data_IF_327403357101
#
_entry.id   IF_327403357101
#
_cell.length_a   1.000
_cell.length_b   1.000
_cell.length_c   1.000
_cell.angle_alpha   90.00
_cell.angle_beta   90.00
_cell.angle_gamma   90.00
#
_symmetry.space_group_name_H-M   'P 1'
#
loop_
_entity.id
_entity.type
_entity.pdbx_description
1 polymer ?
#
# COMPACT_ATOMS: atom_id res chain seq x y z
N UNK A 1 -14.41 -5.76 27.06
CA UNK A 1 -15.35 -5.98 25.99
C UNK A 1 -15.06 -5.67 24.93
N UNK A 2 -15.04 -6.56 23.16
CA UNK A 2 -14.61 -6.36 22.23
C UNK A 2 -16.01 -5.53 21.90
N UNK A 3 -15.59 -4.51 21.22
CA UNK A 3 -16.34 -3.43 20.74
C UNK A 3 -17.14 -3.88 19.04
N UNK A 4 -18.41 -3.69 18.97
CA UNK A 4 -19.02 -4.04 17.73
C UNK A 4 -18.28 -3.23 16.66
N UNK A 5 -18.00 -4.41 15.66
CA UNK A 5 -17.46 -3.89 14.51
C UNK A 5 -18.60 -3.48 13.70
N UNK A 6 -18.80 -1.78 13.06
CA UNK A 6 -20.02 -1.42 12.10
C UNK A 6 -19.41 -1.04 10.68
N UNK A 7 -18.06 -0.89 10.54
CA UNK A 7 -17.56 -1.19 9.14
C UNK A 7 -16.06 -1.17 8.95
N UNK A 8 -15.53 -1.68 8.16
CA UNK A 8 -14.06 -1.57 8.18
C UNK A 8 -13.53 -0.80 6.75
N UNK A 9 -12.74 0.02 6.82
CA UNK A 9 -12.03 0.78 5.60
C UNK A 9 -11.07 0.55 5.00
N UNK A 10 -10.83 0.52 3.76
CA UNK A 10 -9.46 0.38 3.28
C UNK A 10 -8.99 1.49 2.07
N UNK A 11 -8.19 1.92 2.77
CA UNK A 11 -7.50 3.08 1.86
C UNK A 11 -5.95 3.17 1.38
N UNK A 12 -5.60 4.05 0.80
CA UNK A 12 -3.94 4.08 0.46
C UNK A 12 -3.65 5.62 0.89
N UNK A 13 -2.92 6.13 1.49
CA UNK A 13 -2.46 7.61 1.78
C UNK A 13 -0.66 7.84 1.56
N UNK A 14 -0.45 8.53 1.51
CA UNK A 14 1.16 8.62 1.10
C UNK A 14 1.86 9.46 3.06
N UNK A 15 2.69 8.33 3.19
CA UNK A 15 3.20 8.40 4.71
C UNK A 15 3.85 9.71 4.99
N UNK A 16 3.80 9.42 6.15
CA UNK A 16 3.68 11.02 6.80
C UNK A 16 3.23 12.54 6.83
N UNK A 17 2.43 11.80 5.21
CA UNK A 17 1.84 13.61 4.81
C UNK A 17 -0.05 12.86 4.49
N UNK A 18 -0.31 11.95 5.08
CA UNK A 18 -1.84 11.99 5.03
C UNK A 18 -2.99 13.45 5.76
N UNK A 19 -3.97 13.77 5.04
CA UNK A 19 -4.63 14.98 4.85
C UNK A 19 -5.88 14.79 5.16
N UNK A 20 -6.73 15.72 5.68
CA UNK A 20 -8.38 15.26 5.56
C UNK A 20 -8.85 15.64 3.59
N UNK A 21 -7.98 15.95 3.01
CA UNK A 21 -8.09 15.41 1.40
C UNK A 21 -8.55 14.40 1.07
N UNK A 22 -9.55 14.21 0.24
CA UNK A 22 -9.44 13.35 -0.39
C UNK A 22 -8.26 12.08 -0.92
N UNK A 23 -7.97 10.94 -1.12
CA UNK A 23 -9.09 9.98 -0.52
C UNK A 23 -9.55 10.06 1.05
N UNK A 24 -9.27 10.41 2.18
CA UNK A 24 -8.84 10.22 3.43
C UNK A 24 -10.70 10.85 4.40
N UNK A 25 -10.38 12.00 3.59
CA UNK A 25 -11.58 12.88 4.19
C UNK A 25 -13.05 11.74 4.16
N UNK A 26 -13.44 11.77 2.64
CA UNK A 26 -14.35 11.24 2.05
C UNK A 26 -14.79 10.08 2.88
N UNK A 27 -13.74 8.89 3.05
CA UNK A 27 -13.84 7.75 3.19
C UNK A 27 -14.48 7.66 4.73
N UNK A 28 -13.66 8.40 5.87
CA UNK A 28 -13.80 8.87 6.78
C UNK A 28 -14.84 9.24 7.40
N UNK A 29 -14.94 10.09 6.66
CA UNK A 29 -16.32 11.02 7.13
C UNK A 29 -17.89 10.95 6.90
N UNK A 30 -17.55 9.39 6.21
CA UNK A 30 -19.07 9.07 5.66
C UNK A 30 -19.45 8.33 6.65
N UNK A 31 -18.59 7.93 7.89
CA UNK A 31 -18.70 6.67 9.22
C UNK A 31 -18.68 7.41 10.52
N UNK A 32 -18.49 8.96 10.47
CA UNK A 32 -18.21 9.75 11.54
C UNK A 32 -16.78 9.57 12.10
N UNK A 33 -16.08 9.31 11.65
CA UNK A 33 -14.70 8.78 11.78
C UNK A 33 -14.20 10.62 12.74
N UNK A 34 -13.20 10.65 13.54
CA UNK A 34 -12.72 12.22 13.60
C UNK A 34 -11.30 11.65 12.76
N UNK A 35 -11.50 12.45 11.61
CA UNK A 35 -10.48 12.58 10.76
C UNK A 35 -9.23 13.06 11.12
N UNK A 36 -9.31 13.98 11.78
CA UNK A 36 -7.91 15.05 12.48
C UNK A 36 -7.15 13.47 13.11
N UNK A 37 -7.85 13.14 13.96
CA UNK A 37 -7.35 12.11 14.89
C UNK A 37 -6.82 11.05 14.02
N UNK A 38 -7.04 10.59 13.01
CA UNK A 38 -6.71 9.74 12.69
C UNK A 38 -5.67 9.85 11.75
N UNK A 39 -5.87 11.08 10.45
CA UNK A 39 -4.06 11.97 10.12
C UNK A 39 -3.43 12.08 11.28
N UNK A 40 -3.57 12.74 12.67
CA UNK A 40 -1.89 12.74 13.47
C UNK A 40 -1.73 11.29 13.74
N UNK A 41 -2.41 10.15 13.48
CA UNK A 41 -1.98 8.74 14.44
C UNK A 41 -1.34 8.67 13.39
N UNK A 42 -1.40 8.29 12.02
CA UNK A 42 -1.05 7.71 10.91
C UNK A 42 0.19 8.04 10.60
N UNK A 43 0.00 9.55 10.69
CA UNK A 43 1.24 10.60 10.49
C UNK A 43 2.40 10.10 11.07
N UNK A 44 2.20 9.81 12.65
CA UNK A 44 2.67 9.73 13.36
C UNK A 44 3.96 8.20 13.74
N UNK A 45 2.99 7.28 13.24
CA UNK A 45 3.24 5.85 12.95
C UNK A 45 4.46 6.04 11.79
N UNK A 46 3.92 6.66 10.44
CA UNK A 46 4.46 6.21 9.14
C UNK A 46 5.58 7.53 9.16
N UNK A 47 6.09 7.95 10.07
CA UNK A 47 7.24 9.10 10.08
C UNK A 47 8.08 8.62 8.68
N UNK A 48 8.66 7.12 9.17
CA UNK A 48 9.91 6.40 8.81
C UNK A 48 10.01 6.16 7.33
N UNK A 49 9.01 6.02 6.71
CA UNK A 49 8.10 6.16 5.37
C UNK A 49 7.68 7.35 4.74
N UNK A 50 8.27 8.35 5.05
CA UNK A 50 8.11 9.51 4.44
C UNK A 50 7.87 9.36 2.74
N UNK A 51 6.70 10.09 2.00
CA UNK A 51 6.64 10.40 0.29
C UNK A 51 6.65 8.46 -0.35
N UNK A 52 6.26 7.77 0.43
CA UNK A 52 5.98 6.02 0.49
C UNK A 52 4.40 5.80 0.59
N UNK A 53 3.45 5.14 -0.31
CA UNK A 53 2.02 5.07 -0.22
C UNK A 53 2.17 3.83 0.68
N UNK A 54 1.04 4.10 1.80
CA UNK A 54 1.16 3.32 2.50
C UNK A 54 -0.32 2.61 2.47
N UNK A 55 -0.93 1.17 2.18
CA UNK A 55 -1.97 0.29 2.43
C UNK A 55 -2.86 0.72 4.27
N UNK A 56 -3.51 1.01 4.26
CA UNK A 56 -4.29 1.24 5.88
C UNK A 56 -5.42 0.53 5.41
N UNK A 57 -5.75 -0.24 6.79
CA UNK A 57 -6.95 -0.79 6.81
C UNK A 57 -7.84 -0.26 8.35
N UNK A 58 -8.74 -0.11 8.27
CA UNK A 58 -9.48 0.99 9.13
C UNK A 58 -10.80 0.17 9.72
N UNK A 59 -10.77 -0.08 11.04
CA UNK A 59 -11.78 -0.71 11.83
C UNK A 59 -13.20 0.48 12.87
N UNK A 60 -13.57 0.50 12.15
CA UNK A 60 -14.70 1.52 12.56
C UNK A 60 -15.64 0.71 13.57
N UNK A 61 -15.78 1.39 14.53
CA UNK A 61 -17.34 0.39 16.09
C UNK A 61 -18.40 1.42 15.72
N UNK A 62 -19.16 0.76 16.35
CA UNK A 62 -20.62 1.58 16.78
C UNK A 62 -20.40 2.88 17.05
N UNK A 63 -19.70 2.94 18.79
CA UNK A 63 -18.66 4.02 19.32
C UNK A 63 -18.30 5.23 18.65
N UNK A 64 -18.07 4.82 17.04
CA UNK A 64 -17.67 5.92 16.67
C UNK A 64 -15.88 5.86 16.51
N UNK A 65 -15.85 5.19 17.42
CA UNK A 65 -14.17 5.11 17.64
C UNK A 65 -13.97 4.69 16.77
N UNK A 66 -12.21 4.12 16.28
CA UNK A 66 -11.79 3.44 14.88
C UNK A 66 -10.25 3.19 15.29
N UNK A 67 -9.95 1.98 14.95
CA UNK A 67 -8.35 1.33 15.19
C UNK A 67 -8.30 1.18 13.46
N UNK A 68 -6.84 1.01 13.43
CA UNK A 68 -6.07 0.73 11.77
C UNK A 68 -4.97 0.41 12.11
N UNK A 69 -4.52 -0.29 10.85
CA UNK A 69 -2.98 -1.37 10.82
C UNK A 69 -3.05 -0.73 9.76
N UNK A 70 -1.48 -0.35 9.56
CA UNK A 70 -0.80 -0.22 8.16
C UNK A 70 -0.46 -1.26 7.97
N UNK A 71 -0.26 -1.40 6.27
CA UNK A 71 0.68 -2.60 5.67
C UNK A 71 1.75 -2.30 4.90
N UNK A 72 2.59 -3.23 4.36
CA UNK A 72 3.77 -2.68 3.63
C UNK A 72 3.15 -1.89 2.22
N UNK A 73 3.76 -1.11 1.55
CA UNK A 73 3.88 -0.03 0.33
C UNK A 73 3.26 -1.29 -0.77
N UNK A 74 2.16 -0.59 -1.67
CA UNK A 74 1.87 -1.86 -2.50
C UNK A 74 3.13 -2.09 -3.11
N UNK A 75 2.71 -3.74 -4.00
CA UNK A 75 3.77 -4.25 -4.70
C UNK A 75 4.72 -3.18 -5.81
N UNK A 76 3.22 -2.44 -6.64
CA UNK A 76 3.42 -1.79 -8.26
C UNK A 76 3.82 -0.03 -7.75
N UNK A 77 3.70 0.13 -6.35
CA UNK A 77 4.38 1.44 -5.46
C UNK A 77 5.85 0.89 -5.55
N UNK A 78 6.75 -0.22 -5.10
CA UNK A 78 7.55 -0.80 -4.78
C UNK A 78 8.27 -0.54 -5.87
N UNK A 79 7.78 -1.34 -6.81
CA UNK A 79 8.44 -1.56 -8.32
C UNK A 79 8.87 -0.65 -8.97
N UNK A 80 7.95 0.49 -9.21
CA UNK A 80 7.89 1.97 -9.64
C UNK A 80 8.91 2.13 -8.66
N UNK A 81 9.18 2.43 -7.18
CA UNK A 81 10.33 3.23 -7.06
C UNK A 81 11.58 2.84 -7.13
N UNK A 82 11.78 1.23 -7.64
CA UNK A 82 12.62 0.68 -7.68
C UNK A 82 13.57 0.83 -9.18
N UNK A 83 12.89 1.34 -9.89
CA UNK A 83 12.75 1.33 -11.48
C UNK A 83 12.92 3.20 -11.51
N UNK A 84 12.82 3.74 -10.33
CA UNK A 84 12.32 5.65 -10.82
C UNK A 84 11.46 5.72 -11.84
N UNK A 85 10.26 4.71 -11.71
CA UNK A 85 8.96 5.10 -12.80
C UNK A 85 8.01 6.04 -12.05
N UNK A 86 7.61 7.01 -12.97
CA UNK A 86 6.31 7.72 -12.01
C UNK A 86 5.16 7.22 -12.65
N UNK A 87 4.91 6.23 -13.87
CA UNK A 87 4.02 5.80 -14.20
C UNK A 87 4.01 3.88 -14.82
N UNK A 88 3.17 3.20 -14.90
CA UNK A 88 2.86 1.73 -15.21
C UNK A 88 2.77 1.97 -16.90
N UNK A 89 2.51 1.26 -17.54
CA UNK A 89 1.93 0.97 -19.30
C UNK A 89 1.03 1.21 -19.29
N UNK A 90 -0.04 1.86 -19.97
CA UNK A 90 -1.05 1.74 -20.08
C UNK A 90 -1.33 0.55 -21.21
N UNK A 91 -0.59 -0.32 -21.98
CA UNK A 91 -0.59 -1.22 -22.33
C UNK A 91 0.18 -1.98 -22.19
N UNK A 92 0.53 -2.77 -21.60
CA UNK A 92 1.62 -3.56 -20.95
C UNK A 92 1.89 -5.02 -21.78
N UNK A 93 0.98 -5.04 -22.34
CA UNK A 93 1.29 -6.48 -23.41
C UNK A 93 2.43 -5.75 -24.56
N UNK A 94 2.27 -4.76 -25.19
CA UNK A 94 2.77 -3.95 -26.60
C UNK A 94 3.62 -3.46 -25.70
N UNK A 95 3.34 -2.24 -24.93
CA UNK A 95 4.34 -0.97 -24.63
C UNK A 95 5.31 -1.33 -22.93
N UNK A 96 6.57 -1.58 -23.42
CA UNK A 96 7.22 -2.18 -21.74
C UNK A 96 7.93 -0.96 -21.27
N UNK A 97 7.94 -0.70 -20.27
CA UNK A 97 8.63 0.55 -19.78
C UNK A 97 9.42 0.54 -19.02
N UNK A 98 10.10 -0.03 -18.39
CA UNK A 98 11.40 -1.03 -18.04
C UNK A 98 11.62 -2.28 -17.82
N UNK A 99 12.49 -2.55 -17.46
CA UNK A 99 13.09 -3.50 -17.14
C UNK A 99 13.39 -4.00 -15.51
N UNK A 100 13.26 -5.07 -14.62
CA UNK A 100 13.45 -5.16 -13.76
C UNK A 100 14.31 -6.61 -13.68
N UNK A 101 15.23 -7.02 -12.32
CA UNK A 101 16.30 -7.94 -12.54
C UNK A 101 15.62 -8.80 -11.25
N UNK A 102 16.69 -9.99 -11.54
CA UNK A 102 15.64 -11.25 -10.24
C UNK A 102 16.06 -10.57 -8.39
N UNK A 103 16.97 -9.64 -8.55
CA UNK A 103 17.72 -9.04 -7.98
C UNK A 103 16.63 -8.13 -6.91
N UNK A 104 16.28 -7.31 -7.76
CA UNK A 104 15.20 -6.22 -7.41
C UNK A 104 14.09 -6.78 -6.78
N UNK A 105 13.62 -7.90 -7.82
CA UNK A 105 12.03 -8.90 -7.50
C UNK A 105 12.42 -8.87 -5.90
N UNK A 106 13.57 -9.55 -5.81
CA UNK A 106 13.71 -10.34 -4.42
C UNK A 106 13.66 -9.20 -3.37
N UNK A 107 14.08 -8.57 -3.34
CA UNK A 107 14.39 -7.27 -2.20
C UNK A 107 12.64 -6.84 -2.20
N UNK A 108 11.99 -6.65 -3.27
CA UNK A 108 10.97 -5.85 -3.18
C UNK A 108 9.91 -6.89 -2.28
N UNK A 109 10.14 -8.24 -2.64
CA UNK A 109 9.39 -9.42 -1.91
C UNK A 109 9.88 -9.61 -0.86
N UNK A 110 11.37 -9.38 0.05
CA UNK A 110 11.41 -9.49 1.29
C UNK A 110 10.92 -8.20 2.03
N UNK A 111 10.64 -7.13 1.37
CA UNK A 111 9.58 -6.08 1.89
C UNK A 111 8.50 -5.89 2.36
N UNK A 112 7.62 -7.35 1.29
CA UNK A 112 6.43 -7.33 1.58
C UNK A 112 6.23 -8.57 2.30
N UNK A 113 7.15 -9.37 3.03
CA UNK A 113 6.68 -10.97 3.24
C UNK A 113 5.89 -10.87 4.02
N UNK A 114 5.60 -9.92 5.33
CA UNK A 114 4.54 -10.42 5.92
C UNK A 114 3.18 -10.34 5.19
N UNK A 115 2.66 -9.57 4.46
CA UNK A 115 1.89 -9.19 3.74
C UNK A 115 1.37 -10.55 2.49
N UNK A 116 2.70 -11.12 2.08
CA UNK A 116 2.26 -12.54 1.34
C UNK A 116 2.14 -13.59 1.99
N UNK A 117 1.31 -14.41 1.08
CA UNK A 117 0.83 -16.16 1.49
C UNK A 117 2.04 -16.79 0.85
N UNK A 118 3.28 -16.38 0.85
CA UNK A 118 4.10 -17.37 -0.27
C UNK A 118 5.15 -17.90 1.05
N UNK A 119 5.83 -19.18 0.88
CA UNK A 119 6.51 -19.91 1.58
C UNK A 119 7.65 -19.69 1.81
N UNK A 120 8.55 -19.30 0.98
CA UNK A 120 9.96 -18.92 1.12
C UNK A 120 9.94 -17.52 -0.43
N UNK A 121 11.13 -16.86 -0.16
CA UNK A 121 11.66 -15.74 -0.67
C UNK A 121 11.50 -15.92 -2.28
N UNK A 122 11.59 -16.71 -3.02
CA UNK A 122 11.93 -17.16 -4.36
C UNK A 122 10.14 -16.96 -4.60
N UNK A 123 9.09 -17.62 -4.01
CA UNK A 123 7.79 -17.74 -4.16
C UNK A 123 6.96 -16.29 -4.64
N UNK A 124 8.00 -15.40 -3.26
CA UNK A 124 7.05 -14.37 -2.95
C UNK A 124 8.09 -13.57 -4.30
N UNK A 125 9.27 -13.52 -4.87
CA UNK A 125 9.89 -13.02 -6.15
C UNK A 125 8.66 -13.20 -7.22
N UNK A 126 8.28 -14.28 -7.41
CA UNK A 126 7.23 -14.59 -8.30
C UNK A 126 6.09 -13.82 -8.69
N UNK A 127 5.02 -14.07 -7.48
CA UNK A 127 4.12 -12.93 -7.28
C UNK A 127 4.24 -11.93 -7.59
N UNK A 128 5.52 -10.95 -7.15
CA UNK A 128 5.89 -9.64 -7.23
C UNK A 128 6.68 -9.35 -9.30
N UNK A 129 6.62 -10.32 -9.34
CA UNK A 129 7.11 -10.24 -11.10
C UNK A 129 5.67 -10.90 -11.88
N UNK A 130 4.90 -11.02 -11.52
CA UNK A 130 3.92 -11.53 -12.16
C UNK A 130 3.04 -9.76 -12.04
N UNK A 131 3.38 -9.03 -10.87
CA UNK A 131 3.19 -7.75 -10.67
C UNK A 131 3.21 -6.38 -11.66
N UNK A 132 4.68 -6.91 -11.89
CA UNK A 132 5.48 -6.53 -12.95
C UNK A 132 5.19 -6.08 -14.29
N UNK A 133 4.89 -7.61 -14.29
CA UNK A 133 4.11 -8.07 -15.67
C UNK A 133 3.10 -7.02 -16.34
N UNK A 134 2.05 -7.13 -15.18
CA UNK A 134 0.95 -6.16 -15.27
C UNK A 134 1.19 -4.79 -15.70
N UNK A 135 2.41 -4.15 -14.91
CA UNK A 135 2.35 -2.69 -14.94
C UNK A 135 3.55 -2.66 -16.44
N UNK A 136 3.68 -3.48 -17.65
CA UNK A 136 4.38 -3.30 -18.50
C UNK A 136 6.13 -3.33 -18.17
N UNK A 137 6.43 -3.63 -16.97
CA UNK A 137 7.80 -4.20 -16.80
C UNK A 137 8.13 -5.36 -17.28
N UNK A 138 9.35 -5.53 -17.87
CA UNK A 138 10.33 -6.69 -17.92
C UNK A 138 10.62 -7.10 -16.86
N UNK A 139 10.85 -8.51 -17.00
CA UNK A 139 11.09 -9.34 -16.06
C UNK A 139 12.84 -10.01 -16.63
N UNK A 140 13.73 -9.84 -15.83
CA UNK A 140 15.25 -9.95 -16.74
C UNK A 140 15.73 -10.87 -15.97
#
# INVERSE_FOLDING_TARGET
MAKKVLTKIKLQAVGGQASPAPPVGPALGQHGVNIMEFVKSFNAQTQSDLGTVIPVEITVYEDRSFTFVTKSPPAAILIKQALSLEKGSAEPNRNKVGKITQAQLREIAEKKMNDLNANDLDQAAKIIAGTARSMGVEVV
#
